data_IF_168980355558
#
_entry.id   IF_168980355558
#
_cell.length_a   1.000
_cell.length_b   1.000
_cell.length_c   1.000
_cell.angle_alpha   90.00
_cell.angle_beta   90.00
_cell.angle_gamma   90.00
#
_symmetry.space_group_name_H-M   'P 1'
#
loop_
_entity.id
_entity.type
_entity.pdbx_description
1 polymer ?
#
# COMPACT_ATOMS: atom_id res chain seq x y z
N UNK A 1 6.85 -4.54 -8.86
CA UNK A 1 7.15 -3.32 -7.88
C UNK A 1 7.10 -3.52 -6.20
N UNK A 2 7.04 -2.55 -5.60
CA UNK A 2 7.36 -2.55 -3.83
C UNK A 2 5.83 -3.00 -3.33
N UNK A 3 5.03 -2.88 -4.18
CA UNK A 3 3.47 -3.02 -3.70
C UNK A 3 3.07 -3.46 -2.64
N UNK A 4 2.42 -3.56 -1.66
CA UNK A 4 1.52 -4.82 -0.81
C UNK A 4 0.68 -4.28 -0.10
N UNK A 5 -0.41 -5.02 0.37
CA UNK A 5 -0.99 -5.38 1.25
C UNK A 5 -1.35 -5.56 2.40
N UNK A 6 -0.98 -4.61 3.54
CA UNK A 6 -1.31 -4.83 4.59
C UNK A 6 -2.61 -5.80 5.32
N UNK A 7 -2.42 -7.25 6.06
CA UNK A 7 -3.47 -7.66 6.61
C UNK A 7 -3.56 -7.08 7.87
N UNK A 8 -1.96 -7.69 8.55
CA UNK A 8 -1.97 -7.00 10.04
C UNK A 8 -0.72 -6.68 10.02
N UNK A 9 -0.44 -5.50 11.14
CA UNK A 9 0.18 -4.68 11.96
C UNK A 9 -0.06 -3.78 12.01
N UNK A 10 1.15 -2.98 12.16
CA UNK A 10 1.50 -1.60 11.60
C UNK A 10 2.58 -1.19 10.66
N UNK A 11 2.59 -0.12 9.92
CA UNK A 11 3.75 -0.12 9.14
C UNK A 11 3.94 1.63 8.83
N UNK A 12 4.54 2.47 9.14
CA UNK A 12 4.84 3.74 8.80
C UNK A 12 5.81 4.37 7.46
N UNK A 13 5.08 4.88 6.52
CA UNK A 13 5.77 5.11 5.77
C UNK A 13 5.78 6.57 5.57
N UNK A 14 6.23 7.42 6.25
CA UNK A 14 6.06 8.89 5.71
C UNK A 14 6.86 9.44 4.87
N UNK A 15 7.48 8.46 3.74
CA UNK A 15 8.08 8.73 2.56
C UNK A 15 7.14 8.35 1.72
N UNK A 16 6.17 7.92 1.47
CA UNK A 16 5.11 7.48 0.32
C UNK A 16 4.34 8.08 -0.05
N UNK A 17 5.13 9.23 -0.80
CA UNK A 17 4.91 10.06 -1.82
C UNK A 17 4.24 9.50 -2.59
N UNK A 18 2.56 9.22 -2.95
CA UNK A 18 2.02 8.76 -4.30
C UNK A 18 1.09 7.94 -4.20
N UNK A 19 1.26 7.39 -2.75
CA UNK A 19 -0.09 6.50 -2.34
C UNK A 19 -1.18 7.50 -1.93
N UNK A 20 -2.49 7.32 -2.38
CA UNK A 20 -3.44 8.37 -1.69
C UNK A 20 -3.69 8.00 0.11
N UNK A 21 -4.23 8.97 0.86
CA UNK A 21 -4.58 8.53 2.51
C UNK A 21 -5.66 7.31 2.68
N UNK A 22 -6.43 7.26 1.45
CA UNK A 22 -7.57 6.14 1.41
C UNK A 22 -7.32 5.10 1.09
N UNK A 23 -6.45 4.95 0.40
CA UNK A 23 -5.72 3.38 0.17
C UNK A 23 -4.86 3.23 1.07
N UNK A 24 -3.73 4.18 1.66
CA UNK A 24 -2.90 4.01 2.85
C UNK A 24 -4.06 3.07 4.81
N UNK A 25 -5.06 3.89 4.22
CA UNK A 25 -6.10 3.38 5.71
C UNK A 25 -6.78 2.00 4.78
N UNK A 26 -6.52 1.83 3.97
CA UNK A 26 -7.11 0.08 3.22
C UNK A 26 -6.16 -1.14 3.65
N UNK A 27 -4.86 -0.11 4.14
CA UNK A 27 -3.60 -0.90 4.34
C UNK A 27 -2.91 -1.16 2.88
N UNK A 28 -3.19 -0.34 2.00
CA UNK A 28 -2.07 -0.35 1.09
C UNK A 28 -0.43 0.11 1.64
N UNK A 29 0.57 -0.24 1.12
CA UNK A 29 1.72 -0.20 1.74
C UNK A 29 2.85 -0.09 0.39
N UNK A 30 4.02 0.87 0.26
CA UNK A 30 4.94 0.45 -0.39
C UNK A 30 6.31 0.04 0.55
N UNK A 31 6.44 -1.41 0.26
CA UNK A 31 7.98 -1.84 1.12
C UNK A 31 8.90 -1.44 1.00
N UNK A 32 9.45 -0.48 0.10
CA UNK A 32 10.31 -0.20 -0.61
C UNK A 32 10.85 1.06 0.09
N UNK A 33 9.50 1.94 1.23
CA UNK A 33 9.62 2.88 1.71
C UNK A 33 9.03 2.78 3.04
N UNK A 34 8.68 1.58 3.72
CA UNK A 34 7.76 1.40 4.53
C UNK A 34 8.70 0.69 5.87
N UNK A 35 8.84 1.21 6.83
CA UNK A 35 9.19 0.59 8.38
C UNK A 35 7.96 0.17 9.00
N UNK A 36 8.89 -1.07 9.20
CA UNK A 36 7.55 -1.88 10.35
C UNK A 36 7.88 -1.33 12.04
N UNK A 37 6.55 -1.38 12.29
CA UNK A 37 6.24 -1.02 13.99
C UNK A 37 5.82 -1.68 14.56
N UNK A 38 5.17 -3.40 14.14
CA UNK A 38 5.13 -4.44 14.94
C UNK A 38 5.29 -5.60 14.07
N UNK A 39 4.97 -6.91 14.52
CA UNK A 39 4.72 -8.00 13.40
C UNK A 39 4.14 -7.64 12.40
N UNK A 40 4.45 -8.10 11.11
CA UNK A 40 3.41 -7.69 9.83
C UNK A 40 2.87 -9.15 9.22
N UNK A 41 1.78 -9.05 9.30
CA UNK A 41 1.37 -10.17 7.91
C UNK A 41 0.77 -8.94 6.87
N UNK A 42 1.43 -9.54 5.56
CA UNK A 42 1.09 -8.40 4.38
C UNK A 42 1.16 -9.44 3.14
N UNK A 43 0.44 -8.76 2.29
CA UNK A 43 0.34 -9.79 0.31
C UNK A 43 1.10 -8.85 -0.59
N UNK A 44 2.32 -9.18 -0.60
CA UNK A 44 2.67 -8.53 -1.94
C UNK A 44 2.88 -9.14 -3.47
N UNK A 45 3.01 -7.91 -4.09
CA UNK A 45 3.01 -7.97 -5.83
C UNK A 45 1.30 -7.60 -5.83
N UNK A 46 0.63 -6.50 -5.01
CA UNK A 46 -0.31 -6.03 -5.22
C UNK A 46 -0.05 -4.32 -5.41
N UNK A 47 0.17 -4.30 -7.11
CA UNK A 47 0.72 -3.34 -8.06
C UNK A 47 -0.19 -3.47 -8.66
N UNK A 48 -1.23 -3.95 -9.49
CA UNK A 48 -2.46 -4.07 -10.10
C UNK A 48 -3.56 -3.65 -9.51
N UNK A 49 -3.63 -4.09 -8.14
CA UNK A 49 -4.26 -3.55 -6.82
C UNK A 49 -4.55 -2.15 -6.70
N UNK A 50 -3.38 -1.93 -6.34
CA UNK A 50 -2.74 -0.81 -6.24
C UNK A 50 -3.02 0.48 -7.19
N UNK A 51 -2.71 0.03 -8.34
CA UNK A 51 -3.36 0.79 -9.62
C UNK A 51 -4.24 1.12 -10.09
N UNK A 52 -5.27 0.05 -9.75
CA UNK A 52 -6.21 0.08 -9.97
C UNK A 52 -7.37 0.97 -8.92
N UNK A 53 -7.03 0.72 -7.62
CA UNK A 53 -7.61 1.55 -6.35
C UNK A 53 -7.03 3.10 -6.64
N UNK A 54 -5.79 3.55 -7.33
CA UNK A 54 -5.52 4.91 -7.49
C UNK A 54 -6.03 5.28 -8.72
N UNK A 55 -6.13 4.26 -9.82
CA UNK A 55 -6.69 5.00 -11.35
C UNK A 55 -7.64 4.64 -11.63
N UNK A 56 -8.41 3.38 -11.41
CA UNK A 56 -9.37 2.71 -11.93
C UNK A 56 -10.64 3.50 -11.89
N UNK A 57 -10.68 4.86 -11.69
CA UNK A 57 -11.98 5.17 -11.63
C UNK A 57 -12.43 6.04 -12.83
N UNK A 58 -11.16 6.06 -13.85
CA UNK A 58 -10.88 6.63 -15.12
C UNK A 58 -10.85 5.11 -16.47
N UNK A 59 -11.97 4.77 -16.30
CA UNK A 59 -11.94 4.04 -17.51
C UNK A 59 -13.29 3.94 -18.36
N UNK A 60 -13.69 5.15 -19.10
CA UNK A 60 -14.92 5.62 -20.02
C UNK A 60 -16.13 3.73 -19.44
#
# INVERSE_FOLDING_TARGET
TCAALLKQGQVAQPDAMGVRNDLQEKGFTLLCVAYPRSDLQLEAGQEDALYEAQFGQYQT
#
